data_IF_525280948634
#
_entry.id   IF_525280948634
#
_cell.length_a   1.000
_cell.length_b   1.000
_cell.length_c   1.000
_cell.angle_alpha   90.00
_cell.angle_beta   90.00
_cell.angle_gamma   90.00
#
_symmetry.space_group_name_H-M   'P 1'
#
loop_
_entity.id
_entity.type
_entity.pdbx_description
1 polymer ?
#
# COMPACT_ATOMS: atom_id res chain seq x y z
N UNK A 1 5.10 13.05 12.08
CA UNK A 1 3.77 12.90 11.05
C UNK A 1 4.12 14.29 9.64
N UNK A 2 4.57 13.65 8.84
CA UNK A 2 4.70 14.59 7.32
C UNK A 2 3.26 15.30 7.39
N UNK A 3 3.31 16.71 7.62
CA UNK A 3 2.22 17.91 7.01
C UNK A 3 2.47 18.27 5.36
N UNK A 4 0.64 17.90 5.23
CA UNK A 4 0.52 17.69 3.26
C UNK A 4 1.01 19.07 3.06
N UNK A 5 1.87 20.03 3.62
CA UNK A 5 2.43 20.66 3.25
C UNK A 5 3.67 20.34 2.04
N UNK A 6 4.32 19.43 2.34
CA UNK A 6 5.73 18.58 2.22
C UNK A 6 5.17 18.18 0.84
N UNK A 7 4.30 18.01 0.77
CA UNK A 7 3.87 17.30 -1.54
C UNK A 7 3.72 18.88 -1.99
N UNK A 8 3.25 20.02 -1.40
CA UNK A 8 3.02 20.68 -2.56
C UNK A 8 4.36 21.68 -2.64
N UNK A 9 5.24 21.32 -2.00
CA UNK A 9 6.49 22.06 -2.55
C UNK A 9 7.70 21.30 -3.56
N UNK A 10 6.76 20.21 -4.03
CA UNK A 10 7.63 19.80 -5.46
C UNK A 10 6.98 20.30 -6.71
N UNK A 11 6.68 21.52 -7.01
CA UNK A 11 5.97 21.90 -7.80
C UNK A 11 6.69 23.38 -7.56
N UNK A 12 8.15 24.24 -7.69
CA UNK A 12 8.63 25.44 -8.27
C UNK A 12 10.00 25.56 -8.95
N UNK A 13 9.89 25.67 -10.02
CA UNK A 13 11.45 25.49 -10.89
C UNK A 13 11.63 26.77 -10.24
N UNK A 14 12.78 26.43 -9.73
CA UNK A 14 13.40 28.26 -9.43
C UNK A 14 13.97 28.77 -10.48
N UNK A 15 13.39 29.55 -11.21
CA UNK A 15 13.83 30.92 -12.16
C UNK A 15 12.58 31.65 -12.06
N UNK A 16 12.31 32.25 -11.14
CA UNK A 16 11.67 33.78 -11.27
C UNK A 16 12.12 34.77 -10.61
N UNK A 17 12.75 35.81 -11.00
CA UNK A 17 12.93 36.93 -10.33
C UNK A 17 11.96 37.53 -9.85
N UNK A 18 11.15 38.30 -9.00
CA UNK A 18 10.66 39.32 -9.23
C UNK A 18 10.10 39.35 -7.85
N UNK A 19 10.04 40.84 -7.23
CA UNK A 19 9.57 40.72 -5.98
C UNK A 19 7.87 41.10 -6.07
N UNK A 20 7.24 40.60 -4.86
CA UNK A 20 6.11 40.98 -4.42
C UNK A 20 5.64 40.30 -2.64
N UNK A 21 5.68 41.26 -1.81
CA UNK A 21 5.41 40.86 -0.86
C UNK A 21 3.60 40.23 -0.25
N UNK A 22 3.69 39.21 -1.02
CA UNK A 22 2.07 38.51 -0.84
C UNK A 22 2.21 37.86 1.06
N UNK A 23 1.45 38.93 1.59
CA UNK A 23 0.61 38.94 2.44
C UNK A 23 -0.47 38.01 2.78
N UNK A 24 -0.17 36.73 2.88
CA UNK A 24 -1.96 35.70 2.65
C UNK A 24 -2.32 36.61 3.88
N UNK A 25 -3.50 37.71 3.34
CA UNK A 25 -4.30 37.91 3.77
C UNK A 25 -5.12 36.20 3.61
N UNK A 26 -5.68 35.67 4.90
CA UNK A 26 -6.69 34.50 4.79
C UNK A 26 -7.81 35.00 4.28
N UNK A 27 -8.44 34.49 2.86
CA UNK A 27 -9.69 34.93 2.68
C UNK A 27 -10.75 34.39 3.85
N UNK A 28 -11.80 35.47 4.39
CA UNK A 28 -13.04 34.21 5.06
C UNK A 28 -13.36 33.36 4.70
N UNK A 29 -13.15 32.26 5.24
CA UNK A 29 -14.03 30.86 4.57
C UNK A 29 -15.28 30.99 4.69
N UNK A 30 -15.82 30.79 3.47
CA UNK A 30 -17.62 30.96 2.83
C UNK A 30 -18.08 30.37 4.08
N UNK A 31 -18.91 30.87 4.80
CA UNK A 31 -19.46 30.00 6.07
C UNK A 31 -20.50 29.28 6.09
N UNK A 32 -19.56 28.17 6.78
CA UNK A 32 -19.68 26.51 6.62
C UNK A 32 -21.58 26.31 6.58
N UNK A 33 -22.31 27.25 7.03
CA UNK A 33 -23.86 27.49 7.79
C UNK A 33 -24.43 26.37 6.35
N UNK A 34 -24.32 26.72 5.25
CA UNK A 34 -25.17 26.05 4.21
C UNK A 34 -24.74 24.50 4.16
N UNK A 35 -23.47 24.24 4.57
CA UNK A 35 -23.54 22.78 4.23
C UNK A 35 -23.54 21.90 5.74
N UNK A 36 -23.52 22.31 6.56
CA UNK A 36 -23.41 21.38 8.31
C UNK A 36 -24.32 20.19 7.74
N UNK A 37 -25.46 20.15 7.34
CA UNK A 37 -25.78 18.88 7.28
C UNK A 37 -25.20 17.76 6.22
N UNK A 38 -24.42 18.15 5.41
CA UNK A 38 -23.48 17.08 4.92
C UNK A 38 -22.01 17.24 5.43
N UNK A 39 -21.68 18.33 6.41
CA UNK A 39 -20.34 17.77 7.22
C UNK A 39 -20.54 16.98 8.21
N UNK A 40 -22.04 17.43 9.43
CA UNK A 40 -22.22 16.59 9.98
C UNK A 40 -22.37 15.02 9.83
N UNK A 41 -22.91 14.56 8.89
CA UNK A 41 -23.15 13.52 8.15
C UNK A 41 -22.44 12.68 7.66
N UNK A 42 -20.73 13.45 7.22
CA UNK A 42 -19.30 12.71 6.90
C UNK A 42 -19.03 12.36 7.89
N UNK A 43 -18.71 13.49 8.80
CA UNK A 43 -17.82 13.24 10.27
C UNK A 43 -18.47 12.35 11.14
N UNK A 44 -20.31 12.10 11.10
CA UNK A 44 -20.82 10.65 11.51
C UNK A 44 -20.65 9.22 10.76
N UNK A 45 -19.91 9.40 9.38
CA UNK A 45 -19.65 8.13 9.17
C UNK A 45 -17.71 7.97 8.91
N UNK A 46 -17.36 8.89 10.24
CA UNK A 46 -16.33 8.48 10.78
C UNK A 46 -14.88 9.52 9.66
N UNK A 47 -15.54 10.21 8.79
CA UNK A 47 -14.21 11.10 8.17
C UNK A 47 -14.00 12.11 9.12
N UNK A 48 -12.45 12.06 8.82
CA UNK A 48 -12.44 13.70 9.64
C UNK A 48 -12.57 14.73 9.83
N UNK A 49 -13.14 15.59 10.77
CA UNK A 49 -13.76 16.94 10.51
C UNK A 49 -12.78 17.77 9.62
N UNK A 50 -11.78 17.70 10.31
CA UNK A 50 -11.06 19.15 9.30
C UNK A 50 -10.77 19.13 7.86
N UNK A 51 -10.16 17.76 7.52
CA UNK A 51 -10.57 17.06 6.09
C UNK A 51 -11.65 17.08 5.30
N UNK A 52 -12.85 17.13 6.37
CA UNK A 52 -14.42 17.35 5.82
C UNK A 52 -14.85 19.01 5.45
N UNK A 53 -14.10 19.64 6.34
CA UNK A 53 -14.20 21.24 6.61
C UNK A 53 -13.30 21.61 5.07
N UNK A 54 -12.18 21.38 5.25
CA UNK A 54 -11.11 21.46 4.04
C UNK A 54 -11.96 21.41 2.72
N UNK A 55 -12.62 20.10 2.02
CA UNK A 55 -12.96 20.03 1.35
C UNK A 55 -14.60 20.45 0.47
N UNK A 56 -15.32 20.71 1.94
CA UNK A 56 -16.43 21.66 2.10
C UNK A 56 -15.92 23.29 1.49
N UNK A 57 -15.30 23.54 2.25
CA UNK A 57 -14.52 25.04 2.25
C UNK A 57 -13.85 25.33 1.03
N UNK A 58 -13.38 24.23 0.06
CA UNK A 58 -12.36 24.64 -0.85
C UNK A 58 -13.31 24.53 -2.59
N UNK A 59 -12.93 25.90 -2.94
CA UNK A 59 -13.50 26.05 -4.15
C UNK A 59 -13.49 24.90 -5.05
N UNK A 60 -15.52 25.43 -5.23
CA UNK A 60 -16.10 23.73 -6.25
C UNK A 60 -14.95 24.20 -7.73
N UNK A 61 -14.20 23.58 -8.13
CA UNK A 61 -13.37 23.46 -9.30
C UNK A 61 -14.81 23.45 -10.62
N UNK A 62 -15.43 24.70 -10.78
CA UNK A 62 -16.43 24.94 -12.18
C UNK A 62 -16.02 24.21 -13.14
N UNK A 63 -16.28 23.40 -14.28
CA UNK A 63 -15.49 23.02 -16.15
C UNK A 63 -15.29 24.08 -16.35
N UNK A 64 -15.56 25.24 -15.71
CA UNK A 64 -14.63 26.97 -16.26
C UNK A 64 -13.53 26.88 -16.11
N UNK A 65 -13.38 26.83 -15.04
CA UNK A 65 -12.25 27.06 -14.12
C UNK A 65 -10.88 26.41 -14.12
N UNK A 66 -11.14 24.98 -15.05
CA UNK A 66 -10.64 24.13 -16.13
C UNK A 66 -10.00 24.61 -17.65
N UNK A 67 -9.25 26.21 -17.28
CA UNK A 67 -8.78 26.63 -18.53
C UNK A 67 -8.37 25.67 -19.22
N UNK A 68 -7.87 24.44 -19.30
CA UNK A 68 -7.23 23.96 -20.81
C UNK A 68 -7.66 22.25 -20.71
N UNK A 69 -9.00 21.69 -21.48
CA UNK A 69 -9.36 20.78 -21.84
C UNK A 69 -8.20 19.88 -22.04
N UNK A 70 -8.56 18.37 -21.77
CA UNK A 70 -7.32 17.34 -22.09
C UNK A 70 -7.11 17.69 -23.46
N UNK A 71 -7.51 17.65 -24.30
CA UNK A 71 -7.48 17.61 -25.89
C UNK A 71 -7.15 18.69 -26.26
N UNK A 72 -6.86 19.80 -25.57
CA UNK A 72 -5.88 20.23 -26.05
C UNK A 72 -4.19 20.65 -25.25
N UNK A 73 -3.97 19.64 -24.41
CA UNK A 73 -2.65 19.51 -24.43
C UNK A 73 -1.99 19.36 -25.43
N UNK A 74 -0.89 19.36 -25.35
CA UNK A 74 0.49 18.91 -26.50
C UNK A 74 0.35 17.37 -26.11
N UNK A 75 0.75 17.07 -27.40
CA UNK A 75 0.75 15.14 -27.30
C UNK A 75 0.77 14.70 -26.59
N UNK A 76 2.50 14.96 -26.23
CA UNK A 76 3.72 14.59 -25.16
C UNK A 76 3.38 14.61 -23.56
N UNK A 77 2.49 15.83 -23.47
CA UNK A 77 2.29 15.72 -21.94
C UNK A 77 0.75 14.85 -22.14
N UNK A 78 -0.36 14.79 -23.14
CA UNK A 78 -1.66 14.41 -23.26
C UNK A 78 -1.06 12.60 -23.14
N UNK A 79 -0.08 12.12 -23.78
CA UNK A 79 0.11 11.10 -23.44
C UNK A 79 0.84 10.19 -21.99
N UNK A 80 2.09 11.55 -21.58
CA UNK A 80 2.29 11.39 -20.29
C UNK A 80 1.42 11.44 -19.19
N UNK A 81 0.13 11.76 -19.07
CA UNK A 81 -0.72 11.93 -18.32
C UNK A 81 -1.42 10.56 -18.61
N UNK A 82 -1.79 10.09 -19.91
CA UNK A 82 -2.91 9.23 -19.88
C UNK A 82 -2.02 7.87 -19.56
N UNK A 83 -0.34 7.48 -19.69
CA UNK A 83 0.04 6.76 -19.32
C UNK A 83 0.15 6.74 -17.63
N UNK A 84 0.05 8.01 -17.01
CA UNK A 84 0.36 8.13 -15.42
C UNK A 84 -1.06 7.75 -14.86
N UNK A 85 -2.23 8.12 -15.52
CA UNK A 85 -3.53 7.18 -15.52
C UNK A 85 -3.86 5.64 -15.47
N UNK A 86 -3.17 5.56 -16.79
CA UNK A 86 -2.83 3.62 -16.84
C UNK A 86 -2.07 3.00 -16.01
N UNK A 87 -1.19 3.93 -15.30
CA UNK A 87 -0.32 3.20 -14.04
C UNK A 87 -1.26 3.28 -12.75
N UNK A 88 -2.03 4.43 -12.32
CA UNK A 88 -2.74 4.44 -11.47
C UNK A 88 -4.16 3.80 -11.51
N UNK A 89 -4.90 3.16 -12.69
CA UNK A 89 -5.59 2.30 -13.06
C UNK A 89 -5.10 0.78 -12.97
N UNK A 90 -4.14 0.69 -13.41
CA UNK A 90 -3.09 -0.66 -13.08
C UNK A 90 -2.73 -0.83 -11.33
N UNK A 91 -2.74 0.31 -11.20
CA UNK A 91 -2.16 0.26 -9.67
C UNK A 91 -3.38 -0.09 -8.81
N UNK A 92 -4.74 0.00 -9.16
CA UNK A 92 -5.88 0.02 -8.79
C UNK A 92 -6.78 -0.66 -9.36
N UNK A 93 -6.06 -1.88 -10.01
CA UNK A 93 -6.82 -3.10 -10.23
C UNK A 93 -7.24 -3.90 -9.43
N UNK A 94 -8.43 -3.47 -9.43
CA UNK A 94 -9.62 -3.91 -8.43
C UNK A 94 -9.51 -4.96 -7.37
N UNK A 95 -9.51 -5.18 -6.08
CA UNK A 95 -9.56 -5.95 -5.30
C UNK A 95 -10.22 -7.37 -5.74
N UNK A 96 -10.04 -8.07 -6.11
CA UNK A 96 -10.14 -9.50 -7.11
C UNK A 96 -10.60 -10.17 -6.16
N UNK A 97 -11.91 -10.47 -6.04
CA UNK A 97 -12.41 -11.35 -4.98
C UNK A 97 -12.05 -12.52 -4.59
N UNK A 98 -11.69 -12.82 -5.59
CA UNK A 98 -10.98 -14.41 -5.75
C UNK A 98 -9.67 -14.89 -5.64
N UNK A 99 -8.59 -13.77 -5.09
CA UNK A 99 -7.32 -14.16 -4.63
C UNK A 99 -7.35 -15.17 -3.72
N UNK A 100 -7.93 -16.48 -3.27
CA UNK A 100 -7.40 -17.42 -2.22
C UNK A 100 -6.56 -17.83 -1.59
N UNK A 101 -5.35 -16.99 -1.93
CA UNK A 101 -3.85 -17.37 -1.51
C UNK A 101 -3.52 -15.96 -0.79
N UNK A 102 -2.14 -16.47 -0.04
CA UNK A 102 -1.41 -15.59 0.65
C UNK A 102 -0.30 -15.78 0.18
N UNK A 103 0.57 -14.29 -0.15
CA UNK A 103 1.80 -14.59 0.13
C UNK A 103 2.89 -14.00 1.04
N UNK A 104 3.31 -14.89 1.95
CA UNK A 104 3.54 -14.29 3.19
C UNK A 104 5.45 -13.95 2.56
N UNK A 105 5.58 -13.47 3.48
CA UNK A 105 7.03 -12.72 3.93
C UNK A 105 7.49 -12.50 5.13
N UNK A 106 7.40 -12.49 6.08
CA UNK A 106 7.28 -12.64 7.61
C UNK A 106 7.06 -13.87 8.41
N UNK A 107 6.09 -13.35 9.19
CA UNK A 107 5.80 -14.46 10.92
C UNK A 107 4.85 -15.27 9.99
N UNK A 108 4.14 -14.94 8.78
CA UNK A 108 3.04 -15.65 8.18
C UNK A 108 3.30 -16.91 7.59
N UNK A 109 4.75 -16.71 7.03
CA UNK A 109 5.98 -17.86 6.43
C UNK A 109 5.47 -18.73 6.80
N UNK A 110 5.21 -19.99 5.83
CA UNK A 110 5.28 -21.19 5.88
C UNK A 110 6.09 -22.33 6.29
N UNK A 111 7.51 -21.76 6.09
CA UNK A 111 8.93 -21.98 6.43
C UNK A 111 8.98 -21.27 8.02
N UNK A 112 8.71 -20.75 8.99
CA UNK A 112 8.86 -19.57 9.50
C UNK A 112 9.01 -20.65 10.87
N UNK A 113 8.80 -21.82 11.08
CA UNK A 113 8.96 -23.04 12.13
C UNK A 113 9.23 -24.26 11.53
N UNK A 114 9.07 -25.46 12.45
CA UNK A 114 9.01 -26.70 12.10
C UNK A 114 7.64 -27.17 12.06
N UNK A 115 6.60 -26.22 12.55
CA UNK A 115 5.14 -26.38 12.34
C UNK A 115 4.22 -25.31 11.63
N UNK A 116 4.98 -24.52 11.15
CA UNK A 116 4.61 -23.04 9.82
C UNK A 116 4.94 -22.04 10.68
N UNK A 117 3.98 -21.47 9.93
CA UNK A 117 3.46 -19.93 10.64
C UNK A 117 3.76 -20.07 11.89
N UNK A 118 3.96 -18.12 12.64
CA UNK A 118 4.08 -18.07 14.35
C UNK A 118 2.83 -18.25 15.02
N UNK A 119 1.69 -17.89 14.37
CA UNK A 119 0.16 -17.53 14.67
C UNK A 119 -0.26 -19.08 14.82
N UNK A 120 -0.06 -20.37 13.81
CA UNK A 120 -0.76 -21.61 14.00
C UNK A 120 -2.43 -21.52 13.09
N UNK A 121 -2.00 -20.47 11.94
CA UNK A 121 -3.03 -20.43 10.69
C UNK A 121 -2.86 -21.74 10.19
N UNK A 122 -1.65 -22.01 9.50
CA UNK A 122 -1.40 -23.05 9.40
C UNK A 122 -1.70 -24.60 9.90
N UNK A 123 -1.67 -25.01 10.83
CA UNK A 123 -1.41 -25.88 12.27
C UNK A 123 -3.04 -25.88 12.83
N UNK A 124 -3.36 -24.79 12.01
CA UNK A 124 -4.96 -25.16 12.39
C UNK A 124 -6.13 -25.13 11.26
N UNK A 125 -5.48 -24.92 10.26
CA UNK A 125 -5.96 -25.11 8.60
C UNK A 125 -5.40 -26.19 7.83
N UNK A 126 -6.46 -26.55 7.04
CA UNK A 126 -5.75 -27.60 6.10
C UNK A 126 -4.85 -26.89 4.66
N UNK A 127 -4.42 -25.85 5.44
CA UNK A 127 -3.43 -25.28 4.33
C UNK A 127 -2.06 -26.02 4.11
N UNK A 128 -2.10 -25.50 2.36
CA UNK A 128 -0.77 -25.88 1.90
C UNK A 128 0.00 -24.35 1.96
N UNK A 129 1.48 -25.00 1.94
CA UNK A 129 2.32 -23.69 1.27
C UNK A 129 3.59 -23.82 0.47
N UNK A 130 3.78 -23.07 -0.39
CA UNK A 130 5.22 -23.39 -1.16
C UNK A 130 6.06 -22.06 -1.37
N UNK A 131 7.35 -22.47 -1.39
CA UNK A 131 8.06 -21.12 -1.48
C UNK A 131 7.97 -20.42 -2.39
N UNK A 132 7.73 -19.34 -2.68
CA UNK A 132 7.97 -18.27 -3.84
C UNK A 132 8.61 -17.15 -4.23
N UNK A 133 8.61 -16.16 -4.65
CA UNK A 133 9.02 -14.81 -5.13
C UNK A 133 7.83 -13.90 -5.45
N UNK A 134 7.92 -12.88 -5.30
CA UNK A 134 7.03 -11.43 -6.09
C UNK A 134 8.06 -10.23 -6.24
N UNK A 135 8.11 -9.51 -7.30
CA UNK A 135 8.55 -8.17 -7.74
C UNK A 135 7.98 -7.01 -7.82
N UNK A 136 8.50 -5.80 -7.40
CA UNK A 136 7.76 -4.77 -7.32
C UNK A 136 8.19 -4.45 -5.57
N UNK A 137 8.73 -4.73 -5.08
CA UNK A 137 8.90 -4.68 -3.27
C UNK A 137 10.32 -5.16 -2.91
N UNK A 138 9.97 -4.25 -1.83
CA UNK A 138 11.76 -4.59 -0.97
C UNK A 138 11.56 -4.88 0.82
N UNK A 139 12.07 -5.64 0.80
CA UNK A 139 11.67 -5.95 2.21
C UNK A 139 12.95 -5.14 3.67
N UNK A 140 11.73 -4.46 4.62
CA UNK A 140 12.81 -4.07 5.65
C UNK A 140 12.21 -4.89 7.23
N UNK A 141 13.29 -3.94 7.92
CA UNK A 141 12.82 -4.44 9.40
C UNK A 141 13.13 -3.09 10.59
N UNK A 142 12.19 -3.11 10.84
CA UNK A 142 12.71 -1.90 12.26
C UNK A 142 13.49 -2.73 13.61
N UNK A 143 14.87 -2.06 13.76
CA UNK A 143 15.98 -2.89 14.45
C UNK A 143 15.06 -3.03 15.71
N UNK A 144 14.08 -2.60 16.40
CA UNK A 144 13.21 -2.80 17.23
C UNK A 144 12.82 -3.63 17.31
N UNK A 145 11.94 -4.37 16.14
CA UNK A 145 11.20 -5.00 15.95
C UNK A 145 11.48 -6.18 15.54
N UNK A 146 10.48 -7.49 15.49
CA UNK A 146 10.99 -9.10 15.61
C UNK A 146 10.30 -10.26 14.11
N UNK A 147 9.81 -8.51 13.59
CA UNK A 147 9.37 -9.13 12.52
C UNK A 147 9.68 -7.73 11.28
N UNK A 148 9.64 -8.73 9.68
CA UNK A 148 9.98 -7.53 8.89
C UNK A 148 8.86 -6.98 7.99
N UNK A 149 8.57 -5.79 7.33
CA UNK A 149 7.31 -5.25 6.67
C UNK A 149 8.48 -4.86 5.52
N UNK A 150 7.66 -5.23 4.26
CA UNK A 150 7.59 -5.23 2.68
C UNK A 150 7.50 -3.54 2.32
N UNK A 151 7.65 -3.31 1.05
CA UNK A 151 7.44 -1.91 0.79
C UNK A 151 7.10 -1.71 -0.44
N UNK A 152 6.61 -1.41 -1.48
CA UNK A 152 6.33 -0.94 -2.62
C UNK A 152 7.01 -0.25 -3.59
N UNK A 153 7.93 -0.86 -3.99
CA UNK A 153 8.62 0.36 -5.08
C UNK A 153 8.55 0.72 -6.94
N UNK A 154 7.87 -0.97 -6.93
CA UNK A 154 7.38 -0.95 -8.07
C UNK A 154 8.78 -0.62 -9.29
N UNK A 155 9.35 -1.25 -8.83
CA UNK A 155 10.74 -1.80 -9.95
C UNK A 155 10.50 -3.27 -9.73
N UNK A 156 11.01 -3.60 -11.09
CA UNK A 156 10.77 -5.36 -11.31
C UNK A 156 12.05 -6.20 -10.78
N UNK A 157 13.08 -5.23 -10.66
CA UNK A 157 14.23 -6.02 -10.03
C UNK A 157 14.34 -6.05 -8.70
N UNK A 158 13.41 -5.80 -7.88
CA UNK A 158 13.37 -5.30 -6.56
C UNK A 158 12.55 -6.37 -6.34
N UNK A 159 12.84 -8.01 -5.59
CA UNK A 159 12.27 -9.06 -5.40
C UNK A 159 12.44 -9.66 -3.50
N UNK A 160 11.23 -10.22 -3.44
CA UNK A 160 11.08 -10.48 -2.01
C UNK A 160 11.17 -12.16 -2.04
N UNK A 161 11.48 -12.90 -1.07
CA UNK A 161 11.18 -14.16 -0.93
C UNK A 161 10.59 -14.43 0.05
N UNK A 162 9.38 -15.62 -0.31
CA UNK A 162 8.77 -16.06 0.66
C UNK A 162 7.90 -17.05 0.31
N UNK A 163 6.75 -17.41 1.14
CA UNK A 163 5.84 -18.28 0.66
C UNK A 163 4.52 -18.32 0.53
N UNK A 164 4.02 -18.88 -1.01
CA UNK A 164 2.83 -18.53 -0.88
C UNK A 164 1.53 -19.59 -0.24
N UNK A 165 0.79 -19.58 0.58
CA UNK A 165 -0.12 -19.72 1.21
C UNK A 165 -1.44 -20.04 0.48
N UNK A 166 -1.71 -21.80 0.22
CA UNK A 166 -3.72 -22.05 -0.12
C UNK A 166 -4.40 -22.49 0.40
N UNK A 167 -5.60 -22.76 0.72
CA UNK A 167 -6.54 -23.24 1.13
C UNK A 167 -7.45 -24.49 0.37
N UNK A 168 -7.84 -25.21 0.66
CA UNK A 168 -8.85 -26.47 -0.13
C UNK A 168 -10.01 -26.03 -0.67
N UNK A 169 -10.27 -24.60 -0.25
CA UNK A 169 -11.81 -24.41 -0.53
C UNK A 169 -11.63 -22.93 -0.13
N UNK A 170 -12.58 -22.10 -0.62
CA UNK A 170 -12.84 -20.84 -0.71
C UNK A 170 -13.50 -20.37 0.13
N UNK A 171 -14.14 -20.67 1.04
CA UNK A 171 -14.58 -20.73 2.50
C UNK A 171 -13.51 -21.01 3.32
N UNK A 172 -12.60 -22.05 3.19
CA UNK A 172 -11.47 -22.30 4.11
C UNK A 172 -10.56 -20.70 4.12
N UNK A 173 -10.32 -20.49 2.50
CA UNK A 173 -9.79 -19.62 2.57
C UNK A 173 -10.33 -18.06 2.79
N UNK A 174 -11.30 -17.75 2.63
CA UNK A 174 -12.36 -16.62 3.02
C UNK A 174 -12.13 -16.28 4.78
N UNK A 175 -12.32 -17.18 5.45
CA UNK A 175 -11.56 -17.27 6.96
C UNK A 175 -10.67 -17.70 7.48
N UNK A 176 -9.58 -17.70 6.92
CA UNK A 176 -8.46 -17.85 7.20
C UNK A 176 -7.93 -16.59 7.19
N UNK A 177 -7.70 -15.67 5.94
CA UNK A 177 -7.56 -14.63 5.17
C UNK A 177 -8.14 -13.44 6.45
N UNK A 178 -9.43 -13.70 6.82
CA UNK A 178 -9.56 -12.55 7.80
C UNK A 178 -8.81 -12.74 9.41
N UNK A 179 -9.03 -14.23 9.63
CA UNK A 179 -7.54 -14.61 10.82
C UNK A 179 -6.52 -13.72 10.20
N UNK A 180 -5.81 -14.05 9.41
CA UNK A 180 -4.59 -13.20 8.88
C UNK A 180 -4.61 -11.68 8.89
N UNK A 181 -6.26 -10.92 8.38
CA UNK A 181 -6.45 -9.35 8.48
C UNK A 181 -5.85 -8.94 10.08
N UNK A 182 -6.65 -9.54 10.95
CA UNK A 182 -6.25 -9.27 12.28
C UNK A 182 -5.20 -9.50 12.77
N UNK A 183 -4.13 -9.96 12.53
CA UNK A 183 -2.83 -10.49 12.94
C UNK A 183 -2.03 -9.60 12.48
N UNK A 184 -2.19 -8.91 10.79
CA UNK A 184 -1.72 -8.22 10.53
C UNK A 184 -2.22 -6.64 10.40
N UNK A 185 -3.33 -6.14 11.59
CA UNK A 185 -3.83 -5.39 11.77
C UNK A 185 -4.21 -4.39 10.38
N UNK A 186 -4.35 -5.29 9.68
CA UNK A 186 -5.92 -4.92 7.99
C UNK A 186 -6.96 -4.75 8.26
N UNK A 187 -7.96 -3.50 7.79
CA UNK A 187 -9.12 -3.46 7.89
C UNK A 187 -9.58 -3.45 6.43
N UNK A 188 -10.29 -4.45 6.36
CA UNK A 188 -10.83 -4.55 5.03
C UNK A 188 -11.85 -3.23 4.28
N UNK A 189 -12.70 -2.93 5.88
CA UNK A 189 -13.75 -1.70 5.56
C UNK A 189 -12.53 -0.17 5.12
N UNK A 190 -11.76 -0.62 5.51
CA UNK A 190 -10.63 1.17 5.72
C UNK A 190 -9.31 0.51 5.40
N UNK A 191 -9.24 0.05 4.12
CA UNK A 191 -8.01 -0.79 4.23
C UNK A 191 -6.72 0.42 3.69
N UNK A 192 -7.21 1.93 4.12
CA UNK A 192 -5.96 2.40 4.20
C UNK A 192 -5.56 3.33 5.56
N UNK A 193 -6.52 2.72 6.32
CA UNK A 193 -6.38 3.03 8.15
C UNK A 193 -5.07 2.08 8.85
N UNK A 194 -5.12 0.94 8.22
CA UNK A 194 -4.54 -0.11 9.14
C UNK A 194 -2.98 0.09 9.18
N UNK A 195 -2.42 -0.79 9.95
CA UNK A 195 -1.25 -0.55 10.38
C UNK A 195 -0.34 -1.57 8.56
N UNK A 196 -0.71 -2.43 8.58
CA UNK A 196 -0.56 -2.76 6.86
C UNK A 196 -2.09 -2.49 5.69
N UNK A 197 -1.60 -2.43 4.78
CA UNK A 197 -2.52 -2.09 3.58
C UNK A 197 -2.94 -3.54 2.82
N UNK A 198 -2.99 -3.76 2.14
CA UNK A 198 -2.91 -5.19 1.25
C UNK A 198 -2.81 -5.21 -0.48
N UNK A 199 -2.00 -5.20 -1.39
CA UNK A 199 -2.02 -5.59 -2.28
C UNK A 199 -2.24 -6.98 -2.78
N UNK A 200 -2.64 -6.87 -4.50
CA UNK A 200 -2.99 -8.54 -4.95
C UNK A 200 -1.60 -8.10 -6.11
N UNK A 201 -0.67 -9.11 -5.72
CA UNK A 201 0.51 -9.87 -6.35
C UNK A 201 0.72 -10.73 -7.10
N UNK A 202 1.73 -11.33 -8.11
CA UNK A 202 1.71 -12.05 -9.26
C UNK A 202 2.82 -12.69 -8.38
N UNK A 203 2.93 -14.16 -7.88
CA UNK A 203 3.60 -14.95 -6.91
C UNK A 203 3.49 -15.93 -7.90
N UNK A 204 5.42 -16.02 -8.30
CA UNK A 204 5.97 -17.13 -9.16
C UNK A 204 6.85 -18.23 -8.24
N UNK A 205 5.90 -19.23 -7.70
CA UNK A 205 6.43 -20.16 -7.24
C UNK A 205 7.79 -21.14 -7.85
N UNK A 206 8.44 -21.47 -6.33
CA UNK A 206 9.94 -21.62 -6.89
C UNK A 206 10.39 -23.46 -7.23
N UNK A 207 10.71 -23.24 -8.51
CA UNK A 207 10.91 -24.60 -9.16
C UNK A 207 9.73 -24.71 -9.85
N UNK A 208 8.86 -23.82 -10.24
CA UNK A 208 7.67 -24.28 -11.05
C UNK A 208 8.01 -23.32 -12.60
N UNK A 209 7.87 -23.91 -13.56
CA UNK A 209 7.63 -23.22 -14.70
C UNK A 209 5.70 -22.89 -14.92
N UNK A 210 4.82 -23.04 -14.09
CA UNK A 210 3.29 -22.61 -14.07
C UNK A 210 3.43 -20.67 -13.94
N UNK A 211 2.53 -20.17 -14.86
CA UNK A 211 2.25 -18.64 -14.73
C UNK A 211 2.15 -18.64 -13.12
N UNK A 212 2.55 -17.11 -12.87
CA UNK A 212 2.03 -16.54 -11.37
C UNK A 212 1.35 -17.02 -11.05
N UNK A 213 1.13 -17.46 -9.74
CA UNK A 213 -0.37 -17.10 -9.09
C UNK A 213 -0.65 -16.08 -8.27
N UNK A 214 -2.06 -15.49 -8.59
CA UNK A 214 -2.83 -14.11 -8.00
C UNK A 214 -2.44 -14.46 -6.30
N UNK A 215 -2.30 -13.67 -5.81
CA UNK A 215 -2.28 -13.92 -4.17
C UNK A 215 -2.14 -12.64 -3.44
N UNK A 216 -2.63 -12.78 -2.33
CA UNK A 216 -2.75 -11.39 -1.32
C UNK A 216 -1.85 -10.78 -0.64
N UNK A 217 -0.98 -9.98 -0.41
CA UNK A 217 0.61 -9.57 0.26
C UNK A 217 0.24 -8.49 1.43
N UNK A 218 0.43 -8.96 2.36
CA UNK A 218 0.43 -7.20 3.29
C UNK A 218 1.75 -7.01 2.93
N UNK A 219 1.49 -5.40 3.24
CA UNK A 219 2.79 -4.18 2.87
C UNK A 219 2.29 -3.06 4.04
N UNK A 220 3.68 -2.45 4.27
CA UNK A 220 3.55 -0.92 4.66
C UNK A 220 3.51 0.14 3.71
N UNK A 221 3.73 1.55 4.26
CA UNK A 221 3.49 2.86 3.91
C UNK A 221 4.97 3.37 4.70
N UNK A 222 5.67 3.42 4.01
CA UNK A 222 7.33 4.17 4.18
C UNK A 222 7.58 5.06 3.49
N UNK A 223 7.38 6.52 4.17
CA UNK A 223 8.15 7.67 3.04
C UNK A 223 10.04 7.18 3.18
N UNK A 224 10.24 7.43 1.83
CA UNK A 224 11.72 6.80 1.34
C UNK A 224 12.97 7.36 2.50
N UNK A 225 12.49 8.69 3.01
CA UNK A 225 13.87 9.20 4.23
C UNK A 225 13.55 8.64 5.26
N UNK A 226 12.66 7.38 6.03
CA UNK A 226 12.31 6.58 7.10
C UNK A 226 12.67 5.47 6.98
N UNK A 227 13.19 5.05 5.43
CA UNK A 227 13.97 3.62 5.09
C UNK A 227 15.04 3.86 5.64
N UNK A 228 15.56 4.90 5.51
CA UNK A 228 17.48 4.82 6.00
C UNK A 228 17.39 4.50 7.11
N UNK A 229 16.34 4.33 8.32
CA UNK A 229 17.08 4.03 9.66
C UNK A 229 16.38 2.49 9.84
N UNK A 230 16.13 2.25 8.71
CA UNK A 230 15.57 0.39 9.46
C UNK A 230 16.81 -0.56 8.15
N UNK A 231 16.79 -1.53 8.74
CA UNK A 231 17.12 -2.89 8.20
C UNK A 231 16.37 -3.11 6.85
N UNK A 232 17.54 -2.66 5.90
CA UNK A 232 17.22 -3.60 4.47
C UNK A 232 17.55 -4.84 4.33
N UNK A 233 16.83 -5.69 3.70
CA UNK A 233 17.32 -7.04 3.06
C UNK A 233 17.37 -7.03 1.59
N UNK A 234 18.63 -7.00 1.15
CA UNK A 234 18.71 -6.94 0.01
C UNK A 234 18.62 -7.87 -1.29
N UNK A 235 18.67 -9.29 -0.47
CA UNK A 235 18.26 -10.83 -1.01
C UNK A 235 16.87 -10.65 -0.87
N UNK A 236 15.90 -9.58 -0.25
CA UNK A 236 14.82 -10.16 0.02
C UNK A 236 14.02 -10.84 0.41
N UNK A 237 15.09 -12.02 1.23
CA UNK A 237 14.75 -12.83 2.29
C UNK A 237 15.14 -12.57 3.21
N UNK A 238 13.86 -12.28 4.00
CA UNK A 238 13.95 -12.38 6.22
C UNK A 238 15.15 -13.29 6.72
N UNK A 239 14.71 -14.67 6.03
CA UNK A 239 15.21 -16.08 6.74
C UNK A 239 16.18 -16.20 6.09
N UNK A 240 17.07 -16.01 5.30
CA UNK A 240 18.21 -16.19 4.70
C UNK A 240 19.66 -16.49 5.36
N UNK A 241 19.63 -15.65 6.58
CA UNK A 241 20.21 -15.52 7.40
C UNK A 241 20.49 -16.26 8.77
N UNK A 242 19.58 -16.91 8.98
CA UNK A 242 18.63 -17.36 10.04
C UNK A 242 18.84 -18.86 10.10
N UNK A 243 20.26 -20.25 9.74
CA UNK A 243 20.15 -21.19 10.22
C UNK A 243 21.25 -21.83 9.06
N UNK A 244 22.31 -22.94 9.62
CA UNK A 244 22.16 -23.71 10.80
C UNK A 244 23.28 -23.82 12.30
N UNK A 245 22.97 -23.09 12.91
CA UNK A 245 23.67 -23.70 14.49
C UNK A 245 22.79 -25.07 15.02
N UNK A 246 23.76 -26.08 14.03
CA UNK A 246 23.41 -27.48 14.04
C UNK A 246 23.17 -27.99 16.06
N UNK A 247 22.49 -28.88 15.80
CA UNK A 247 22.58 -30.14 16.28
C UNK A 247 21.83 -31.37 15.64
N UNK A 248 22.23 -32.71 15.55
CA UNK A 248 21.83 -33.65 15.40
C UNK A 248 20.56 -34.29 16.36
#
# INVERSE_FOLDING_TARGET
MASLQGLLKAFCPESCIGCFPFVFQRPCLPAITEQLPLHDSLTSEGFDPEDVTEVLCSPSLKEADLKVRVDQLPAKLKQELMCRLEAFDALEAEPNPEALAIFAYGTLRGDFGPDGDKWGVLAKSEATWKPARVRGFRLYQDPRLTYPFAVRTGKDEDVIVGTVIQWPSAAAAKEQIASCNQIEGFRASQPEAGLYRRALVQAQLKDSSAPPLAALMYHQIWPSEMLRAVKEFPDGDWLAGAMPNGRC
#
